data_IF_237213607776
#
_entry.id   IF_237213607776
#
_cell.length_a   1.000
_cell.length_b   1.000
_cell.length_c   1.000
_cell.angle_alpha   90.00
_cell.angle_beta   90.00
_cell.angle_gamma   90.00
#
_symmetry.space_group_name_H-M   'P 1'
#
loop_
_entity.id
_entity.type
_entity.pdbx_description
1 polymer ?
#
# COMPACT_ATOMS: atom_id res chain seq x y z
N UNK A 1 39.06 -45.14 24.39
CA UNK A 1 38.92 -43.66 24.87
C UNK A 1 37.82 -43.31 24.15
N UNK A 2 36.61 -43.53 25.07
CA UNK A 2 35.50 -42.67 25.33
C UNK A 2 36.25 -41.44 26.05
N UNK A 3 35.60 -40.36 25.37
CA UNK A 3 35.36 -38.64 25.99
C UNK A 3 34.54 -38.24 24.83
N UNK A 4 33.42 -37.43 24.68
CA UNK A 4 32.38 -36.90 25.54
C UNK A 4 31.16 -36.30 25.38
N UNK A 5 30.02 -37.08 25.76
CA UNK A 5 28.70 -35.97 25.72
C UNK A 5 29.08 -34.78 26.62
N UNK A 6 28.96 -33.67 26.48
CA UNK A 6 28.16 -32.88 27.01
C UNK A 6 27.46 -31.90 26.20
N UNK A 7 26.40 -31.69 26.13
CA UNK A 7 25.46 -30.36 26.37
C UNK A 7 25.37 -29.62 25.63
N UNK A 8 24.41 -29.17 24.71
CA UNK A 8 23.44 -28.35 23.90
C UNK A 8 22.91 -26.76 25.17
N UNK A 9 23.59 -26.43 24.79
CA UNK A 9 23.35 -25.44 25.73
C UNK A 9 22.93 -24.15 24.62
N UNK A 10 21.77 -23.54 25.23
CA UNK A 10 21.63 -22.21 24.16
C UNK A 10 21.90 -20.94 24.28
N UNK A 11 21.79 -20.09 23.83
CA UNK A 11 22.26 -18.68 24.11
C UNK A 11 23.49 -17.57 24.11
N UNK A 12 24.08 -16.91 23.04
CA UNK A 12 23.42 -15.44 23.06
C UNK A 12 23.31 -15.11 21.47
N UNK A 13 22.66 -13.95 21.18
CA UNK A 13 22.85 -13.24 20.28
C UNK A 13 23.83 -12.04 20.46
N UNK A 14 24.41 -11.76 19.41
CA UNK A 14 24.79 -10.39 19.25
C UNK A 14 24.74 -10.05 17.43
N UNK A 15 23.95 -9.53 16.73
CA UNK A 15 23.64 -7.98 16.26
C UNK A 15 24.71 -7.77 14.66
N UNK A 16 24.51 -7.82 13.87
CA UNK A 16 24.77 -6.80 12.62
C UNK A 16 24.00 -8.02 11.50
N UNK A 17 22.94 -7.59 11.20
CA UNK A 17 22.23 -7.91 9.82
C UNK A 17 21.17 -6.91 9.80
N UNK A 18 21.54 -5.41 9.77
CA UNK A 18 21.09 -4.18 9.18
C UNK A 18 21.15 -5.00 7.60
N UNK A 19 19.72 -5.40 7.16
CA UNK A 19 18.73 -4.85 6.40
C UNK A 19 17.35 -5.73 5.88
N UNK A 20 16.35 -5.18 6.31
CA UNK A 20 15.22 -5.72 6.21
C UNK A 20 14.67 -5.90 4.97
N UNK A 21 14.48 -6.74 4.27
CA UNK A 21 14.21 -7.01 3.07
C UNK A 21 13.32 -8.29 3.34
N UNK A 22 12.23 -7.72 4.30
CA UNK A 22 10.76 -8.91 4.49
C UNK A 22 9.88 -8.03 4.72
N UNK A 23 9.50 -7.71 3.69
CA UNK A 23 7.87 -7.29 4.02
C UNK A 23 7.31 -7.91 2.28
N UNK A 24 7.03 -9.17 2.18
CA UNK A 24 6.00 -9.90 1.33
C UNK A 24 5.41 -11.05 2.12
N UNK A 25 4.55 -10.98 3.03
CA UNK A 25 3.60 -11.83 3.25
C UNK A 25 2.81 -11.54 4.86
N UNK A 26 0.94 -11.08 4.13
CA UNK A 26 -0.02 -11.44 4.76
C UNK A 26 -1.21 -11.96 3.68
N UNK A 27 -1.13 -13.22 3.43
CA UNK A 27 -1.73 -13.68 3.23
C UNK A 27 -3.05 -14.35 3.63
N UNK A 28 -3.92 -13.18 4.36
CA UNK A 28 -5.07 -14.00 4.68
C UNK A 28 -6.82 -13.08 4.75
N UNK A 29 -6.79 -11.88 4.52
CA UNK A 29 -7.60 -10.92 3.99
C UNK A 29 -8.33 -10.43 2.86
N UNK A 30 -7.61 -11.24 1.74
CA UNK A 30 -7.42 -10.59 0.57
C UNK A 30 -8.42 -11.18 -0.38
N UNK A 31 -9.73 -11.23 0.57
CA UNK A 31 -11.41 -11.65 -0.49
C UNK A 31 -12.30 -10.57 -0.04
N UNK A 32 -11.90 -10.15 0.92
CA UNK A 32 -12.93 -9.12 1.89
C UNK A 32 -12.62 -7.88 1.67
N UNK A 33 -11.45 -7.36 1.35
CA UNK A 33 -10.88 -6.15 1.73
C UNK A 33 -10.52 -5.86 0.15
N UNK A 34 -10.10 -6.57 -0.76
CA UNK A 34 -10.03 -6.30 -2.00
C UNK A 34 -11.33 -6.10 -3.19
N UNK A 35 -12.53 -7.15 -2.26
CA UNK A 35 -13.87 -6.95 -3.08
C UNK A 35 -14.65 -5.44 -2.23
N UNK A 36 -14.49 -5.13 -1.29
CA UNK A 36 -14.65 -4.01 -0.34
C UNK A 36 -13.61 -2.44 -1.72
N UNK A 37 -12.79 -2.95 -2.07
CA UNK A 37 -11.80 -2.08 -2.72
C UNK A 37 -12.26 -1.99 -4.05
N UNK A 38 -12.24 -2.93 -4.71
CA UNK A 38 -12.80 -3.11 -5.65
C UNK A 38 -14.45 -2.29 -6.27
N UNK A 39 -15.17 -2.55 -5.46
CA UNK A 39 -16.62 -1.68 -4.84
C UNK A 39 -16.46 -0.34 -5.38
N UNK A 40 -15.63 0.05 -3.73
CA UNK A 40 -15.27 1.34 -4.25
C UNK A 40 -14.49 1.82 -5.09
N UNK A 41 -13.58 1.08 -5.62
CA UNK A 41 -12.96 1.74 -6.69
C UNK A 41 -13.64 1.83 -7.76
N UNK A 42 -14.57 0.61 -8.15
CA UNK A 42 -15.46 0.97 -9.41
C UNK A 42 -16.68 1.86 -9.22
N UNK A 43 -16.64 2.55 -7.76
CA UNK A 43 -17.83 4.08 -7.56
C UNK A 43 -17.43 5.07 -8.46
N UNK A 44 -16.02 4.94 -7.82
CA UNK A 44 -14.99 6.25 -8.30
C UNK A 44 -14.45 6.44 -9.74
N UNK A 45 -14.54 5.29 -10.04
CA UNK A 45 -13.91 4.99 -11.27
C UNK A 45 -14.47 5.37 -12.65
N UNK A 46 -15.22 5.41 -12.68
CA UNK A 46 -16.36 6.20 -13.93
C UNK A 46 -16.38 7.77 -13.62
N UNK A 47 -15.85 7.97 -12.69
CA UNK A 47 -15.60 9.80 -12.23
C UNK A 47 -14.37 10.20 -12.74
N UNK A 48 -13.21 9.04 -12.27
CA UNK A 48 -11.75 9.17 -12.08
C UNK A 48 -11.29 8.86 -13.61
N UNK A 49 -11.71 8.06 -14.56
CA UNK A 49 -11.11 7.23 -15.75
C UNK A 49 -11.25 8.05 -16.74
N UNK A 50 -10.17 8.62 -17.39
CA UNK A 50 -9.25 9.57 -18.43
C UNK A 50 -9.17 11.08 -17.46
N UNK A 51 -9.08 11.26 -16.18
CA UNK A 51 -9.51 12.38 -16.31
C UNK A 51 -8.17 12.78 -15.16
N UNK A 52 -7.14 11.85 -14.68
CA UNK A 52 -5.57 12.39 -13.89
C UNK A 52 -6.00 12.59 -12.76
N UNK A 53 -7.24 11.91 -12.35
CA UNK A 53 -7.22 12.62 -10.62
C UNK A 53 -7.28 11.28 -10.21
N UNK A 54 -7.33 11.79 -8.68
CA UNK A 54 -6.92 10.78 -7.27
C UNK A 54 -8.25 11.12 -5.85
N UNK A 55 -8.59 9.49 -5.42
CA UNK A 55 -9.51 9.62 -4.72
C UNK A 55 -8.94 9.24 -3.63
N UNK A 56 -8.99 10.04 -2.43
CA UNK A 56 -8.81 9.56 -1.09
C UNK A 56 -9.74 8.97 -0.39
N UNK A 57 -10.20 7.32 0.10
CA UNK A 57 -11.32 7.07 0.55
C UNK A 57 -10.78 7.10 1.90
N UNK A 58 -11.84 6.81 3.06
CA UNK A 58 -11.48 6.86 4.55
C UNK A 58 -11.78 4.77 4.62
N UNK A 59 -12.10 4.18 6.17
CA UNK A 59 -12.21 2.95 5.96
C UNK A 59 -14.00 2.65 5.78
N UNK A 60 -14.59 3.43 5.56
CA UNK A 60 -15.96 3.18 6.02
C UNK A 60 -16.20 3.42 3.75
N UNK A 61 -15.13 3.50 2.87
CA UNK A 61 -15.38 3.51 1.69
C UNK A 61 -15.97 4.85 1.07
N UNK A 62 -15.96 6.00 2.01
CA UNK A 62 -16.90 7.26 1.81
C UNK A 62 -15.08 7.91 1.38
N UNK A 63 -15.54 8.88 0.62
CA UNK A 63 -15.08 9.97 -0.32
C UNK A 63 -14.48 10.82 0.15
N UNK A 64 -12.97 10.72 1.36
CA UNK A 64 -12.92 12.23 1.46
C UNK A 64 -12.27 13.54 0.96
N UNK A 65 -12.17 13.02 -0.39
CA UNK A 65 -11.53 13.89 -1.19
C UNK A 65 -11.58 13.29 -2.79
N UNK A 66 -11.41 14.45 -3.60
CA UNK A 66 -10.77 14.29 -5.25
C UNK A 66 -10.30 15.03 -5.39
N UNK A 67 -9.16 15.13 -6.01
CA UNK A 67 -8.33 15.91 -6.67
C UNK A 67 -7.35 15.61 -7.57
N UNK A 68 -6.95 16.40 -8.79
CA UNK A 68 -5.85 16.39 -9.59
C UNK A 68 -4.87 15.49 -9.03
N UNK A 69 -4.03 14.33 -9.76
CA UNK A 69 -2.99 14.07 -9.62
C UNK A 69 -1.50 14.83 -9.31
N UNK A 70 -1.80 16.17 -9.62
CA UNK A 70 -1.07 17.21 -9.49
C UNK A 70 -0.96 17.88 -8.42
N UNK A 71 -2.04 18.12 -7.64
CA UNK A 71 -2.79 18.13 -6.36
C UNK A 71 -2.47 17.33 -5.24
N UNK A 72 -2.57 16.43 -5.69
CA UNK A 72 -2.39 14.82 -4.43
C UNK A 72 -1.37 14.60 -3.43
N UNK A 73 -0.04 15.23 -3.77
CA UNK A 73 0.87 15.01 -2.54
C UNK A 73 0.63 16.41 -2.05
N UNK A 74 -0.16 17.22 -2.25
CA UNK A 74 -0.30 18.40 -1.45
C UNK A 74 -1.40 18.30 -0.32
N UNK A 75 -2.27 17.75 -1.27
CA UNK A 75 -3.62 17.26 -0.22
C UNK A 75 -3.54 15.61 0.36
N UNK A 76 -1.88 15.12 0.34
CA UNK A 76 -1.79 14.06 1.01
C UNK A 76 -1.12 14.51 2.46
N UNK A 77 -0.48 16.04 2.54
CA UNK A 77 0.51 16.58 3.23
C UNK A 77 -0.39 17.13 4.23
N UNK A 78 -1.37 17.50 3.88
CA UNK A 78 -2.75 18.39 4.55
C UNK A 78 -4.15 17.19 5.26
N UNK A 79 -4.41 16.46 4.86
CA UNK A 79 -5.54 15.33 4.72
C UNK A 79 -4.90 14.06 5.52
N UNK A 80 -5.61 13.81 6.86
CA UNK A 80 -4.99 12.21 7.21
C UNK A 80 -6.60 11.61 7.46
N UNK A 81 -5.77 10.41 7.58
CA UNK A 81 -7.09 9.33 7.95
C UNK A 81 -7.86 8.72 6.88
N UNK A 82 -7.08 8.34 5.62
CA UNK A 82 -7.07 8.07 4.52
C UNK A 82 -6.75 6.60 4.40
N UNK A 83 -7.35 5.51 4.26
CA UNK A 83 -7.56 3.95 4.31
C UNK A 83 -6.79 3.17 2.53
N UNK A 84 -7.41 3.85 2.10
CA UNK A 84 -7.34 3.52 0.65
C UNK A 84 -7.46 5.23 -0.37
N UNK A 85 -6.22 4.82 -1.17
CA UNK A 85 -5.91 5.63 -2.34
C UNK A 85 -6.19 5.06 -3.64
N UNK A 86 -7.15 5.62 -4.30
CA UNK A 86 -7.64 5.27 -5.82
C UNK A 86 -6.91 6.59 -6.67
N UNK A 87 -5.79 6.17 -7.64
CA UNK A 87 -5.59 7.13 -8.88
C UNK A 87 -5.93 6.50 -10.20
N UNK A 88 -6.46 7.54 -11.03
CA UNK A 88 -6.01 7.22 -12.72
C UNK A 88 -4.44 7.77 -13.32
N UNK A 89 -3.36 6.99 -12.52
CA UNK A 89 -2.41 7.12 -12.91
C UNK A 89 -1.34 6.42 -12.77
N UNK A 90 -0.05 6.60 -12.97
CA UNK A 90 1.11 5.65 -12.77
C UNK A 90 1.02 5.90 -11.16
N UNK A 91 1.34 5.41 -10.20
CA UNK A 91 1.96 5.04 -9.10
C UNK A 91 3.16 5.30 -8.86
N UNK A 92 3.83 6.83 -8.87
CA UNK A 92 5.35 6.91 -8.70
C UNK A 92 5.66 7.04 -6.90
N UNK A 93 6.66 7.28 -6.55
CA UNK A 93 7.90 6.78 -5.23
C UNK A 93 7.13 8.65 -4.75
N UNK A 94 7.16 9.33 -5.28
CA UNK A 94 6.94 10.77 -4.32
C UNK A 94 4.99 11.05 -4.18
N UNK A 95 4.51 9.75 -4.49
CA UNK A 95 3.13 9.83 -4.71
C UNK A 95 2.80 9.01 -3.73
N UNK A 96 3.87 7.69 -3.78
CA UNK A 96 3.71 6.68 -2.21
C UNK A 96 4.60 7.42 -1.01
N UNK A 97 5.45 7.92 -1.06
CA UNK A 97 5.92 8.81 -0.23
C UNK A 97 4.85 9.86 0.80
N UNK A 98 4.33 10.77 -0.15
CA UNK A 98 3.10 11.14 -0.09
C UNK A 98 2.24 10.74 1.15
N UNK A 99 2.10 9.22 0.05
CA UNK A 99 0.68 8.50 0.85
C UNK A 99 1.00 7.45 2.43
N UNK A 100 2.12 7.37 2.46
CA UNK A 100 2.58 6.95 3.58
C UNK A 100 2.81 7.91 4.68
N UNK A 101 3.10 8.54 4.56
CA UNK A 101 2.96 10.37 5.21
C UNK A 101 1.31 10.41 5.84
N UNK A 102 0.45 10.04 4.71
CA UNK A 102 -1.24 10.50 5.47
C UNK A 102 -1.08 8.61 5.89
N UNK A 103 -0.89 7.58 6.26
CA UNK A 103 -0.87 6.82 6.48
C UNK A 103 -1.77 5.91 5.98
N UNK A 104 -1.84 6.01 4.25
CA UNK A 104 -2.37 5.13 3.74
C UNK A 104 -1.95 3.66 3.73
N UNK A 105 -3.09 2.45 3.83
CA UNK A 105 -2.81 1.38 3.25
C UNK A 105 -2.68 0.69 2.23
N UNK A 106 -3.48 1.21 1.43
CA UNK A 106 -3.98 0.67 0.14
C UNK A 106 -3.64 1.84 -0.94
N UNK A 107 -3.22 1.53 -2.55
CA UNK A 107 -2.98 2.34 -3.42
C UNK A 107 -3.27 1.58 -4.59
N UNK A 108 -4.21 2.32 -5.23
CA UNK A 108 -4.55 1.78 -6.01
C UNK A 108 -4.58 2.64 -7.85
N UNK A 109 -3.80 2.19 -8.50
CA UNK A 109 -3.47 3.07 -9.85
C UNK A 109 -3.60 2.40 -11.10
N UNK A 110 -3.68 2.76 -12.34
CA UNK A 110 -3.53 2.10 -13.86
C UNK A 110 -2.34 1.22 -13.69
N UNK A 111 -1.06 1.65 -13.18
CA UNK A 111 0.44 1.07 -12.91
C UNK A 111 0.87 1.49 -12.20
N UNK A 112 2.07 0.14 -11.75
CA UNK A 112 3.06 0.66 -10.48
C UNK A 112 4.20 1.22 -11.52
N UNK A 113 4.81 2.95 -11.03
CA UNK A 113 6.32 2.80 -11.71
C UNK A 113 6.69 1.91 -11.02
N UNK A 114 8.74 2.18 -11.02
CA UNK A 114 9.91 1.54 -10.25
C UNK A 114 9.86 2.57 -8.98
N UNK A 115 8.87 2.10 -7.84
CA UNK A 115 9.19 2.24 -6.72
C UNK A 115 9.55 0.95 -5.93
N UNK A 116 10.16 1.34 -4.52
CA UNK A 116 11.20 0.72 -4.20
C UNK A 116 10.78 1.20 -2.34
N UNK A 117 10.57 0.18 -1.92
CA UNK A 117 9.84 -0.28 -0.73
C UNK A 117 8.38 0.47 -0.47
N UNK A 118 7.38 -0.29 -0.17
CA UNK A 118 5.99 0.30 -0.17
C UNK A 118 5.92 0.57 1.56
N UNK A 119 7.06 0.37 2.24
CA UNK A 119 6.85 0.41 3.60
C UNK A 119 5.73 0.01 4.54
N UNK A 120 4.91 -0.99 3.86
CA UNK A 120 3.73 -1.58 4.93
C UNK A 120 2.26 -1.26 3.93
N UNK A 121 2.28 -0.31 2.97
CA UNK A 121 1.31 -0.26 1.73
C UNK A 121 1.37 -1.03 0.88
N UNK A 122 -0.02 -1.61 0.58
CA UNK A 122 -0.44 -2.24 0.03
C UNK A 122 -0.36 -1.43 -1.81
N UNK A 123 0.30 -1.70 -2.95
CA UNK A 123 -0.02 -1.51 -4.16
C UNK A 123 -0.70 -2.34 -4.84
N UNK A 124 -2.06 -1.91 -5.45
CA UNK A 124 -2.75 -2.44 -6.10
C UNK A 124 -3.27 -1.87 -7.77
N UNK A 125 -3.45 -2.33 -8.88
CA UNK A 125 -3.64 -1.80 -9.71
C UNK A 125 -5.11 -2.43 -10.32
N UNK A 126 -6.03 -1.25 -11.04
CA UNK A 126 -7.27 -2.07 -11.48
C UNK A 126 -7.76 -2.88 -11.92
N UNK A 127 -6.57 -3.50 -13.15
CA UNK A 127 -6.55 -4.74 -13.39
C UNK A 127 -6.45 -6.02 -12.35
N UNK A 128 -5.78 -5.64 -11.13
CA UNK A 128 -6.11 -6.63 -10.49
C UNK A 128 -7.21 -6.72 -9.59
N UNK A 129 -8.13 -5.71 -10.00
CA UNK A 129 -9.11 -5.98 -8.92
C UNK A 129 -10.11 -5.66 -9.89
N UNK A 130 -9.74 -6.50 -11.17
CA UNK A 130 -11.14 -6.88 -12.26
C UNK A 130 -11.55 -5.67 -12.67
N UNK A 131 -11.16 -4.22 -12.69
CA UNK A 131 -11.81 -3.12 -13.51
C UNK A 131 -10.31 -2.73 -14.43
N UNK A 132 -11.69 -2.48 -15.33
CA UNK A 132 -11.17 -2.19 -16.85
C UNK A 132 -12.73 -1.30 -17.82
#
# INVERSE_FOLDING_TARGET
MEELTPQRVADILKDATKDIKQQTTEPKKVSEVDKQLADATSKVYNDLNETLEAVGLDSNNEQLFKVPISELVDKLSTQTGIKYLILDGIITQRLLDGANQSGIEYIVGHRIANVSNSDGVILKTFTELGIT
#
